data_IF_853867707277
#
_entry.id   IF_853867707277
#
_cell.length_a   1.000
_cell.length_b   1.000
_cell.length_c   1.000
_cell.angle_alpha   90.00
_cell.angle_beta   90.00
_cell.angle_gamma   90.00
#
_symmetry.space_group_name_H-M   'P 1'
#
loop_
_entity.id
_entity.type
_entity.pdbx_description
1 polymer ?
#
# COMPACT_ATOMS: atom_id res chain seq x y z
N UNK A 1 26.59 13.62 -18.22
CA UNK A 1 26.30 13.27 -17.10
C UNK A 1 24.77 13.25 -16.76
N UNK A 2 24.39 12.35 -16.33
CA UNK A 2 22.79 12.65 -16.09
C UNK A 2 22.23 13.26 -14.61
N UNK A 3 21.31 14.53 -14.74
CA UNK A 3 21.23 15.32 -13.79
C UNK A 3 20.35 14.51 -12.78
N UNK A 4 20.91 15.00 -11.53
CA UNK A 4 20.60 13.92 -10.66
C UNK A 4 19.04 14.28 -9.93
N UNK A 5 18.07 13.32 -9.99
CA UNK A 5 16.39 13.57 -9.80
C UNK A 5 16.66 13.91 -8.60
N UNK A 6 16.29 14.77 -8.31
CA UNK A 6 15.94 15.37 -6.59
C UNK A 6 14.58 16.16 -6.81
N UNK A 7 14.01 15.39 -5.10
CA UNK A 7 12.49 15.96 -5.18
C UNK A 7 12.33 17.32 -5.58
N UNK A 8 11.31 17.70 -6.25
CA UNK A 8 11.50 19.28 -5.81
C UNK A 8 10.87 19.56 -4.99
N UNK A 9 11.03 20.67 -3.61
CA UNK A 9 11.05 21.13 -2.79
C UNK A 9 9.58 21.49 -3.09
N UNK A 10 8.07 21.35 -2.52
CA UNK A 10 7.09 22.30 -2.59
C UNK A 10 6.37 22.68 -1.14
N UNK A 11 5.56 24.28 -1.03
CA UNK A 11 5.43 24.37 0.55
C UNK A 11 4.34 23.34 0.61
N UNK A 12 3.96 22.97 1.93
CA UNK A 12 3.20 22.43 2.86
C UNK A 12 1.68 22.33 1.86
N UNK A 13 1.56 23.59 1.76
CA UNK A 13 -0.08 24.15 1.64
C UNK A 13 -0.50 23.13 -0.20
N UNK A 14 0.33 23.02 -0.71
CA UNK A 14 0.66 22.79 -2.08
C UNK A 14 0.61 21.62 -2.03
N UNK A 15 0.83 20.79 -1.19
CA UNK A 15 1.61 19.46 -0.70
C UNK A 15 0.16 18.47 -0.68
N UNK A 16 -0.44 19.27 0.60
CA UNK A 16 -2.18 19.13 0.89
C UNK A 16 -3.05 19.24 0.64
N UNK A 17 -2.58 19.89 -0.66
CA UNK A 17 -4.16 20.39 -2.07
C UNK A 17 -3.48 19.08 -2.55
N UNK A 18 -2.46 19.05 -3.04
CA UNK A 18 -2.13 17.79 -4.21
C UNK A 18 -2.85 16.42 -3.57
N UNK A 19 -2.29 16.21 -2.21
CA UNK A 19 -2.71 14.48 -1.79
C UNK A 19 -4.22 14.86 -1.78
N UNK A 20 -4.90 15.93 -1.50
CA UNK A 20 -6.59 15.54 -1.78
C UNK A 20 -7.06 15.41 -2.70
N UNK A 21 -6.46 16.63 -3.26
CA UNK A 21 -6.76 16.53 -4.85
C UNK A 21 -6.99 14.98 -5.55
N UNK A 22 -5.59 14.22 -5.67
CA UNK A 22 -5.20 13.18 -6.37
C UNK A 22 -5.80 11.85 -5.53
N UNK A 23 -6.28 12.17 -3.96
CA UNK A 23 -6.74 10.95 -3.07
C UNK A 23 -8.42 11.22 -3.73
N UNK A 24 -9.26 12.53 -3.83
CA UNK A 24 -10.08 12.58 -4.43
C UNK A 24 -10.84 12.22 -5.50
N UNK A 25 -9.56 12.36 -6.43
CA UNK A 25 -9.61 11.96 -7.91
C UNK A 25 -9.40 10.41 -7.99
N UNK A 26 -8.57 9.83 -7.33
CA UNK A 26 -9.30 7.93 -7.23
C UNK A 26 -10.25 7.92 -6.67
N UNK A 27 -10.77 8.23 -5.45
CA UNK A 27 -12.07 7.66 -5.23
C UNK A 27 -13.21 8.16 -5.78
N UNK A 28 -13.69 9.13 -6.50
CA UNK A 28 -14.34 9.70 -7.97
C UNK A 28 -13.81 8.12 -8.78
N UNK A 29 -12.89 7.98 -9.10
CA UNK A 29 -12.77 7.12 -9.68
C UNK A 29 -13.23 5.54 -9.40
N UNK A 30 -13.36 5.50 -8.39
CA UNK A 30 -13.70 4.14 -7.39
C UNK A 30 -15.36 4.34 -7.69
N UNK A 31 -15.88 5.42 -7.90
CA UNK A 31 -17.52 5.92 -8.09
C UNK A 31 -17.98 5.27 -9.33
N UNK A 32 -17.20 5.47 -10.66
CA UNK A 32 -17.39 5.72 -11.98
C UNK A 32 -18.03 4.30 -12.10
N UNK A 33 -19.06 3.64 -13.18
CA UNK A 33 -19.56 2.57 -13.50
C UNK A 33 -18.88 1.49 -14.35
N UNK A 34 -17.81 2.61 -14.88
CA UNK A 34 -17.11 1.72 -15.96
C UNK A 34 -16.10 0.97 -15.22
N UNK A 35 -15.65 0.60 -14.23
CA UNK A 35 -15.03 -0.27 -13.66
C UNK A 35 -15.73 -1.60 -12.68
N UNK A 36 -15.82 -2.49 -13.33
CA UNK A 36 -15.95 -3.77 -12.01
C UNK A 36 -14.55 -4.08 -11.36
N UNK A 37 -14.94 -3.89 -10.08
CA UNK A 37 -13.78 -4.27 -9.26
C UNK A 37 -14.07 -5.50 -8.06
N UNK A 38 -12.68 -6.19 -8.50
CA UNK A 38 -12.92 -7.55 -7.50
C UNK A 38 -13.37 -7.23 -6.30
N UNK A 39 -14.06 -8.65 -5.58
CA UNK A 39 -15.05 -8.07 -4.49
C UNK A 39 -15.21 -9.76 -3.98
N UNK A 40 -15.23 -10.39 -4.76
CA UNK A 40 -15.20 -12.04 -4.51
C UNK A 40 -14.27 -12.69 -3.61
N UNK A 41 -14.32 -13.18 -1.99
CA UNK A 41 -13.23 -13.80 -1.74
C UNK A 41 -13.66 -14.99 -1.63
N UNK A 42 -12.68 -16.08 -1.84
CA UNK A 42 -12.23 -17.30 -1.51
C UNK A 42 -11.80 -18.42 -0.72
N UNK A 43 -12.07 -18.33 0.09
CA UNK A 43 -11.12 -18.85 1.02
C UNK A 43 -10.90 -20.26 1.58
N UNK A 44 -11.46 -20.92 0.59
CA UNK A 44 -11.75 -22.59 0.53
C UNK A 44 -11.44 -23.45 -0.06
N UNK A 45 -11.11 -23.00 -1.53
CA UNK A 45 -10.84 -23.65 -2.55
C UNK A 45 -9.41 -23.03 -3.33
N UNK A 46 -8.17 -23.20 -3.81
CA UNK A 46 -7.38 -22.98 -3.96
C UNK A 46 -7.42 -23.35 -5.64
N UNK A 47 -7.14 -22.06 -6.53
CA UNK A 47 -7.32 -22.30 -8.04
C UNK A 47 -6.55 -24.08 -8.48
N UNK A 48 -7.13 -23.91 -9.62
CA UNK A 48 -6.32 -25.58 -9.72
C UNK A 48 -4.86 -25.62 -10.42
N UNK A 49 -4.56 -23.80 -10.62
CA UNK A 49 -3.37 -24.21 -11.45
C UNK A 49 -2.71 -22.45 -10.78
N UNK A 50 -1.56 -22.95 -10.36
CA UNK A 50 -0.58 -21.88 -9.53
C UNK A 50 0.51 -21.21 -10.35
N UNK A 51 0.19 -20.04 -11.22
CA UNK A 51 1.08 -19.19 -12.54
C UNK A 51 2.24 -18.60 -11.72
N UNK A 52 2.03 -17.92 -11.02
CA UNK A 52 3.30 -17.89 -10.34
C UNK A 52 2.94 -17.28 -8.55
N UNK A 53 4.09 -17.17 -8.05
CA UNK A 53 4.13 -17.44 -6.69
C UNK A 53 5.66 -16.26 -6.54
N UNK A 54 5.60 -15.46 -5.50
CA UNK A 54 6.94 -14.76 -4.81
C UNK A 54 6.90 -14.53 -3.48
N UNK A 55 7.85 -14.92 -2.87
CA UNK A 55 8.39 -14.24 -1.24
C UNK A 55 9.76 -13.83 -1.21
N UNK A 56 9.59 -12.73 -0.54
CA UNK A 56 10.26 -12.06 0.33
C UNK A 56 10.97 -12.14 1.81
N UNK A 57 12.27 -11.69 2.30
CA UNK A 57 12.32 -11.44 3.51
C UNK A 57 12.13 -10.42 4.41
N UNK A 58 11.03 -10.34 5.34
CA UNK A 58 10.34 -9.36 6.05
C UNK A 58 11.02 -8.90 7.02
N UNK A 59 12.02 -8.87 7.56
CA UNK A 59 13.14 -8.23 8.19
C UNK A 59 14.30 -8.03 8.01
N UNK A 60 14.37 -7.12 7.79
CA UNK A 60 16.07 -6.71 7.19
C UNK A 60 16.66 -5.47 8.33
N UNK A 61 18.25 -5.96 8.52
CA UNK A 61 18.78 -4.83 9.35
C UNK A 61 18.90 -3.47 8.26
N UNK A 62 18.60 -2.39 8.46
CA UNK A 62 18.66 -0.92 7.72
C UNK A 62 19.79 -0.27 8.28
N UNK A 63 20.94 0.49 7.76
CA UNK A 63 21.75 1.12 8.47
C UNK A 63 20.80 2.25 8.95
N UNK A 64 20.56 3.03 9.94
CA UNK A 64 20.29 3.92 10.35
C UNK A 64 18.78 4.06 10.71
N UNK A 65 18.14 2.73 10.63
CA UNK A 65 16.05 2.73 10.72
C UNK A 65 16.39 1.92 12.00
N UNK A 66 15.45 2.58 13.14
CA UNK A 66 15.37 1.86 14.30
C UNK A 66 14.31 0.27 13.60
N UNK A 67 14.52 -0.75 13.93
CA UNK A 67 14.50 -2.16 14.18
C UNK A 67 12.60 -2.32 14.66
N UNK A 68 12.24 -1.20 15.50
CA UNK A 68 11.48 -1.66 15.82
C UNK A 68 9.75 -0.56 14.79
N UNK A 69 10.72 -0.74 13.66
CA UNK A 69 9.73 -0.09 12.82
C UNK A 69 9.92 -1.26 11.55
N UNK A 70 10.68 -2.07 11.28
CA UNK A 70 10.75 -3.17 10.85
C UNK A 70 9.68 -4.56 11.23
N UNK A 71 9.51 -4.44 12.71
CA UNK A 71 8.56 -5.53 13.26
C UNK A 71 7.24 -5.15 13.37
N UNK A 72 6.81 -3.31 13.34
CA UNK A 72 6.05 -2.75 13.08
C UNK A 72 5.57 -3.25 11.61
N UNK A 73 6.14 -3.47 10.60
CA UNK A 73 5.79 -3.75 9.16
C UNK A 73 5.37 -5.13 9.15
N UNK A 74 5.49 -6.04 9.87
CA UNK A 74 5.01 -7.00 9.69
C UNK A 74 3.74 -7.32 9.92
N UNK A 75 2.98 -6.54 11.43
CA UNK A 75 1.89 -6.03 11.75
C UNK A 75 0.92 -5.42 10.22
N UNK A 76 1.73 -4.59 10.17
CA UNK A 76 0.58 -3.59 8.96
C UNK A 76 0.74 -4.54 7.61
N UNK A 77 1.63 -4.98 7.39
CA UNK A 77 1.38 -6.09 6.09
C UNK A 77 0.36 -7.51 6.41
N UNK A 78 0.53 -7.94 7.91
CA UNK A 78 -0.27 -8.68 7.99
C UNK A 78 -2.15 -8.35 8.15
N UNK A 79 -2.50 -7.15 8.95
CA UNK A 79 -3.71 -6.34 8.27
C UNK A 79 -3.98 -5.70 7.16
N UNK A 80 -2.98 -5.67 6.28
CA UNK A 80 -3.31 -5.66 4.38
C UNK A 80 -3.73 -6.76 4.04
N UNK A 81 -2.63 -7.87 4.29
CA UNK A 81 -3.02 -8.77 3.58
C UNK A 81 -3.80 -9.49 4.32
N UNK A 82 -4.93 -9.65 5.14
CA UNK A 82 -6.22 -10.11 5.62
C UNK A 82 -7.10 -9.35 4.92
N UNK A 83 -6.90 -8.54 3.94
CA UNK A 83 -8.10 -7.97 3.05
C UNK A 83 -7.80 -8.60 1.62
N UNK A 84 -6.39 -9.12 1.34
CA UNK A 84 -6.62 -9.33 0.08
C UNK A 84 -6.24 -10.89 -0.15
N UNK A 85 -6.42 -11.77 0.67
CA UNK A 85 -5.96 -13.31 0.71
C UNK A 85 -7.50 -13.91 0.38
N UNK A 86 -7.21 -14.73 -0.39
CA UNK A 86 -8.28 -15.10 -1.02
C UNK A 86 -9.20 -14.38 -1.70
N UNK A 87 -8.86 -13.03 -2.17
CA UNK A 87 -9.49 -12.00 -3.24
C UNK A 87 -9.26 -12.83 -4.76
N UNK A 88 -9.99 -13.15 -5.28
CA UNK A 88 -10.88 -13.84 -7.06
C UNK A 88 -10.54 -12.66 -7.67
N UNK A 89 -10.00 -12.38 -8.63
CA UNK A 89 -9.90 -11.45 -9.51
C UNK A 89 -10.41 -12.25 -11.10
N UNK A 90 -11.86 -11.83 -11.38
CA UNK A 90 -12.44 -12.63 -12.36
C UNK A 90 -12.35 -11.88 -13.61
N UNK A 91 -12.31 -12.19 -14.86
CA UNK A 91 -12.45 -11.77 -16.62
C UNK A 91 -13.22 -10.20 -16.46
N UNK A 92 -12.23 -9.23 -16.81
CA UNK A 92 -12.80 -8.03 -16.80
C UNK A 92 -13.00 -7.59 -15.47
N UNK A 93 -12.49 -7.80 -14.46
CA UNK A 93 -12.10 -7.00 -13.33
C UNK A 93 -11.01 -6.43 -13.23
N UNK A 94 -11.18 -5.11 -11.97
CA UNK A 94 -9.85 -4.75 -12.04
C UNK A 94 -9.85 -4.58 -10.16
N UNK A 95 -7.95 -5.01 -10.19
CA UNK A 95 -7.82 -4.95 -9.07
C UNK A 95 -7.49 -3.95 -8.35
N UNK A 96 -7.49 -3.28 -7.36
CA UNK A 96 -7.11 -2.17 -6.73
C UNK A 96 -6.47 -2.49 -5.44
N UNK A 97 -5.53 -2.42 -4.88
CA UNK A 97 -4.73 -2.64 -3.27
C UNK A 97 -5.39 -1.07 -2.65
N UNK A 98 -5.40 -0.43 -2.60
CA UNK A 98 -5.89 0.92 -2.04
C UNK A 98 -7.51 0.84 -2.05
N UNK A 99 -8.28 0.23 -2.69
CA UNK A 99 -9.64 0.22 -2.93
C UNK A 99 -10.06 -1.28 -1.82
N UNK A 100 -9.34 -2.33 -1.90
CA UNK A 100 -9.56 -3.52 -0.90
C UNK A 100 -8.94 -3.28 0.68
N UNK A 101 -7.43 -3.12 0.72
CA UNK A 101 -7.18 -2.59 1.76
C UNK A 101 -7.50 -1.26 2.52
N UNK A 102 -8.17 -0.21 1.62
CA UNK A 102 -8.45 1.31 2.42
C UNK A 102 -6.84 1.65 2.77
N UNK A 103 -7.35 3.17 3.31
CA UNK A 103 -6.50 3.93 3.85
C UNK A 103 -5.87 3.32 5.20
N UNK A 104 -4.69 3.43 5.76
CA UNK A 104 -4.15 2.73 6.68
C UNK A 104 -4.25 3.56 7.53
N UNK A 105 -4.83 3.42 8.99
CA UNK A 105 -5.22 4.42 10.38
C UNK A 105 -4.78 3.41 11.48
N UNK A 106 -4.33 4.27 12.87
CA UNK A 106 -4.38 3.55 13.70
C UNK A 106 -5.53 3.06 14.60
N UNK A 107 -6.84 3.68 14.40
CA UNK A 107 -7.85 2.79 14.37
C UNK A 107 -8.16 1.51 13.87
N UNK A 108 -7.91 1.45 12.94
CA UNK A 108 -7.67 0.02 12.07
C UNK A 108 -6.24 -0.67 12.43
N UNK A 109 -5.76 -0.34 13.72
CA UNK A 109 -4.51 -1.53 14.53
C UNK A 109 -3.00 -1.17 13.34
N UNK A 110 -2.99 -0.33 12.66
CA UNK A 110 -2.09 -0.03 11.61
C UNK A 110 -0.82 0.76 12.69
N UNK A 111 0.69 0.26 12.56
CA UNK A 111 1.40 1.19 13.02
C UNK A 111 2.71 1.40 12.63
N UNK A 112 3.02 2.43 13.20
CA UNK A 112 4.02 3.37 12.61
C UNK A 112 5.06 2.09 11.57
N UNK A 113 5.18 2.63 10.61
CA UNK A 113 6.83 2.00 9.85
C UNK A 113 7.49 2.92 8.75
N UNK A 114 8.31 2.23 8.70
CA UNK A 114 9.43 3.33 7.68
C UNK A 114 8.42 4.20 6.22
N UNK A 115 8.22 4.85 6.04
CA UNK A 115 8.15 5.57 4.98
C UNK A 115 8.89 6.55 4.40
N UNK A 116 9.21 7.04 2.98
CA UNK A 116 10.07 7.44 2.49
C UNK A 116 8.95 9.09 1.59
N UNK A 117 9.85 10.22 2.32
CA UNK A 117 9.22 11.25 1.91
C UNK A 117 10.16 12.24 1.60
N UNK A 118 10.12 12.66 0.41
CA UNK A 118 11.31 13.84 -0.42
C UNK A 118 12.57 13.56 -0.77
N UNK A 119 12.62 12.25 -0.35
CA UNK A 119 13.91 11.42 -0.89
C UNK A 119 14.45 10.83 1.27
N UNK A 120 13.92 11.07 1.94
CA UNK A 120 14.04 10.53 3.33
C UNK A 120 13.44 9.68 3.80
N UNK A 121 13.90 8.75 4.76
CA UNK A 121 13.25 7.78 5.36
C UNK A 121 12.71 8.71 6.88
N UNK A 122 11.42 8.44 7.01
CA UNK A 122 10.84 8.80 8.01
C UNK A 122 9.73 7.57 8.32
N UNK A 123 9.32 7.58 9.50
CA UNK A 123 8.31 7.04 10.23
C UNK A 123 7.08 7.85 10.03
N UNK A 124 6.40 7.31 9.76
CA UNK A 124 4.54 7.07 9.35
C UNK A 124 3.61 5.67 9.36
N UNK A 125 2.30 6.13 10.06
CA UNK A 125 1.51 4.92 10.09
C UNK A 125 1.18 4.47 8.81
N UNK A 126 1.11 3.30 9.10
CA UNK A 126 0.98 2.04 7.88
C UNK A 126 2.34 1.90 7.19
N UNK A 127 3.47 2.38 7.31
CA UNK A 127 4.88 2.27 7.18
C UNK A 127 5.17 0.68 6.69
N UNK A 128 5.67 0.28 5.51
CA UNK A 128 6.44 -0.72 5.27
C UNK A 128 5.23 -1.28 4.11
N UNK A 129 3.91 -0.65 3.85
CA UNK A 129 3.00 -1.08 3.24
C UNK A 129 3.61 -1.67 1.56
N UNK A 130 4.78 -0.79 1.10
CA UNK A 130 5.33 -1.13 0.27
C UNK A 130 6.53 -1.70 0.23
N UNK A 131 6.68 -3.19 -0.52
CA UNK A 131 7.39 -4.19 -0.27
C UNK A 131 8.09 -4.59 -2.00
#
# INVERSE_FOLDING_TARGET
MAKPIVPTQRSPLRLALGRAFFTGRRYLQWLLPNKRYASAIDAGCPLAYKIAGHQTPLLRQLREVDMRLQYNKITNLRLAASRLNGLILQPGETFSFWRSVGRPTRRKGYLDGMVLSNGAVCSGTGGGLCQ
#
